data_IF_165226523455
#
_entry.id   IF_165226523455
#
_cell.length_a   1.000
_cell.length_b   1.000
_cell.length_c   1.000
_cell.angle_alpha   90.00
_cell.angle_beta   90.00
_cell.angle_gamma   90.00
#
_symmetry.space_group_name_H-M   'P 1'
#
loop_
_entity.id
_entity.type
_entity.pdbx_description
1 polymer ?
#
# COMPACT_ATOMS: atom_id res chain seq x y z
N UNK A 1 -2.37 -5.65 -62.25
CA UNK A 1 -1.19 -4.54 -61.73
C UNK A 1 -0.71 -4.63 -60.27
N UNK A 2 0.22 -5.85 -60.22
CA UNK A 2 0.46 -5.98 -58.67
C UNK A 2 2.04 -5.50 -58.81
N UNK A 3 1.96 -4.89 -57.72
CA UNK A 3 3.21 -3.61 -57.13
C UNK A 3 3.60 -4.28 -55.88
N UNK A 4 4.79 -5.30 -55.64
CA UNK A 4 5.53 -5.78 -55.06
C UNK A 4 6.42 -4.84 -53.98
N UNK A 5 6.28 -5.08 -52.23
CA UNK A 5 7.04 -4.58 -51.58
C UNK A 5 8.21 -5.23 -51.70
N UNK A 6 8.92 -5.01 -51.70
CA UNK A 6 10.49 -5.50 -51.24
C UNK A 6 10.83 -5.62 -49.76
N UNK A 7 10.95 -6.59 -49.40
CA UNK A 7 12.01 -6.45 -47.75
C UNK A 7 13.46 -6.30 -47.85
N UNK A 8 13.83 -4.94 -46.93
CA UNK A 8 14.77 -4.55 -46.85
C UNK A 8 15.51 -5.48 -45.36
N UNK A 9 16.32 -6.68 -45.86
CA UNK A 9 17.21 -7.06 -44.65
C UNK A 9 18.36 -6.04 -44.00
N UNK A 10 17.94 -6.16 -42.61
CA UNK A 10 18.81 -5.69 -41.87
C UNK A 10 19.87 -6.51 -41.24
N UNK A 11 21.25 -6.58 -41.51
CA UNK A 11 22.21 -7.38 -41.11
C UNK A 11 22.92 -6.78 -39.55
N UNK A 12 22.68 -8.00 -38.93
CA UNK A 12 23.30 -7.96 -37.28
C UNK A 12 25.10 -7.76 -38.00
N UNK A 13 25.66 -7.01 -36.91
CA UNK A 13 26.64 -6.90 -36.96
C UNK A 13 27.38 -5.85 -35.46
N UNK A 14 27.76 -6.69 -34.27
CA UNK A 14 28.76 -6.37 -33.77
C UNK A 14 28.86 -6.88 -32.30
N UNK A 15 29.55 -7.91 -31.96
CA UNK A 15 30.82 -8.14 -31.04
C UNK A 15 30.95 -6.98 -29.55
N UNK A 16 30.75 -8.05 -28.96
CA UNK A 16 31.03 -7.72 -27.48
C UNK A 16 32.67 -8.08 -27.18
N UNK A 17 33.58 -7.22 -26.63
CA UNK A 17 34.55 -7.81 -25.89
C UNK A 17 34.45 -8.38 -24.74
N UNK A 18 35.07 -9.68 -23.86
CA UNK A 18 35.04 -9.85 -22.79
C UNK A 18 35.91 -9.81 -22.09
N UNK A 19 35.55 -8.86 -20.63
CA UNK A 19 36.66 -9.09 -19.51
C UNK A 19 35.93 -9.69 -18.67
N UNK A 20 37.07 -10.77 -18.16
CA UNK A 20 37.49 -11.52 -16.93
C UNK A 20 38.15 -10.52 -16.25
N UNK A 21 38.14 -10.21 -14.78
CA UNK A 21 38.92 -10.31 -13.61
C UNK A 21 38.87 -10.39 -12.33
N UNK A 22 39.29 -11.02 -11.83
CA UNK A 22 38.89 -11.88 -10.04
C UNK A 22 39.03 -10.60 -9.12
N UNK A 23 38.02 -10.74 -7.71
CA UNK A 23 38.82 -11.31 -7.08
C UNK A 23 37.52 -11.42 -5.40
N UNK A 24 38.29 -12.29 -4.46
CA UNK A 24 37.32 -13.03 -3.68
C UNK A 24 37.40 -11.58 -2.37
N UNK A 25 36.57 -11.35 -1.40
CA UNK A 25 36.71 -10.41 -0.60
C UNK A 25 35.50 -11.04 0.38
N UNK A 26 36.03 -11.93 1.57
CA UNK A 26 34.79 -11.91 2.49
C UNK A 26 34.88 -11.13 3.67
N UNK A 27 34.08 -10.25 3.70
CA UNK A 27 33.94 -9.49 4.92
C UNK A 27 33.04 -10.16 5.98
N UNK A 28 33.77 -10.35 7.08
CA UNK A 28 33.41 -11.26 8.39
C UNK A 28 32.45 -10.30 9.23
N UNK A 29 31.29 -10.09 9.70
CA UNK A 29 30.54 -9.26 10.21
C UNK A 29 30.99 -9.38 11.88
N UNK A 30 31.67 -9.05 12.68
CA UNK A 30 31.95 -8.40 14.47
C UNK A 30 30.78 -7.56 14.43
N UNK A 31 30.12 -8.40 15.61
CA UNK A 31 29.06 -7.92 16.18
C UNK A 31 30.11 -7.46 17.39
N UNK A 32 30.17 -6.35 17.54
CA UNK A 32 30.49 -5.63 18.51
C UNK A 32 29.19 -5.18 20.41
N UNK A 33 28.80 -5.60 20.37
CA UNK A 33 28.10 -4.91 22.04
C UNK A 33 28.75 -4.63 23.03
N UNK A 34 27.95 -3.50 23.82
CA UNK A 34 27.69 -3.13 24.95
C UNK A 34 29.90 -2.18 25.54
N UNK A 35 29.54 -0.67 25.71
CA UNK A 35 29.77 -0.59 26.85
C UNK A 35 29.43 0.63 27.31
N UNK A 36 29.10 0.37 29.07
CA UNK A 36 28.02 1.24 29.62
C UNK A 36 28.65 2.62 30.63
N UNK A 37 28.46 3.57 30.72
CA UNK A 37 28.59 4.56 31.81
C UNK A 37 27.29 5.14 31.68
N UNK A 38 26.28 5.57 32.95
CA UNK A 38 26.60 6.16 34.25
C UNK A 38 26.65 7.77 34.20
N UNK A 39 25.12 7.88 34.75
CA UNK A 39 24.75 9.36 35.46
C UNK A 39 25.40 10.22 35.65
N UNK A 40 24.72 11.71 35.58
CA UNK A 40 24.88 12.72 36.76
C UNK A 40 23.42 13.33 36.02
N UNK A 41 22.74 13.65 37.43
CA UNK A 41 21.58 14.37 37.18
C UNK A 41 21.69 16.43 37.04
N UNK A 42 20.34 16.75 36.75
CA UNK A 42 20.39 18.17 36.99
C UNK A 42 18.96 18.85 35.79
N UNK A 43 17.90 19.05 36.68
CA UNK A 43 17.28 20.27 36.40
C UNK A 43 16.68 20.86 35.14
N UNK A 44 15.34 20.62 35.73
CA UNK A 44 14.53 21.31 35.03
C UNK A 44 14.08 22.34 33.71
N UNK A 45 12.97 22.08 32.59
CA UNK A 45 12.02 23.06 32.12
C UNK A 45 11.17 21.92 31.25
N UNK A 46 9.73 21.41 31.05
CA UNK A 46 8.83 20.82 30.29
C UNK A 46 8.86 22.02 28.80
N UNK A 47 9.64 21.50 28.42
CA UNK A 47 9.06 22.20 26.78
C UNK A 47 8.73 20.72 26.10
N UNK A 48 7.26 20.65 25.64
CA UNK A 48 7.02 19.68 24.35
C UNK A 48 7.97 20.00 23.26
N UNK A 49 8.54 18.73 22.99
CA UNK A 49 9.30 18.94 21.68
C UNK A 49 8.49 17.44 21.01
N UNK A 50 7.70 18.44 20.08
CA UNK A 50 7.23 17.99 19.22
C UNK A 50 8.81 17.80 17.82
N UNK A 51 9.27 17.05 17.89
CA UNK A 51 10.58 16.87 17.46
C UNK A 51 11.38 15.61 17.41
N UNK A 52 10.14 13.99 17.06
CA UNK A 52 10.85 13.00 16.38
C UNK A 52 12.02 13.52 15.24
N UNK A 53 13.10 13.74 15.76
CA UNK A 53 13.99 13.92 14.42
C UNK A 53 14.34 12.73 13.79
N UNK A 54 13.68 11.93 12.87
CA UNK A 54 13.95 10.73 12.45
C UNK A 54 14.99 10.52 12.00
N UNK A 55 15.75 9.30 12.55
CA UNK A 55 17.10 9.31 12.49
C UNK A 55 17.56 8.98 10.64
N UNK A 56 18.43 10.44 10.61
CA UNK A 56 19.17 10.42 9.53
C UNK A 56 18.53 10.43 8.04
N UNK A 57 17.76 11.12 7.73
CA UNK A 57 17.33 11.09 5.97
C UNK A 57 19.36 11.85 5.73
N UNK A 58 19.57 10.44 5.48
CA UNK A 58 21.02 9.75 4.86
C UNK A 58 20.30 10.64 3.43
N UNK A 59 20.95 11.77 2.49
CA UNK A 59 20.74 11.80 1.84
C UNK A 59 20.05 11.22 0.39
N UNK A 60 19.28 11.34 0.22
CA UNK A 60 18.33 10.78 -0.76
C UNK A 60 19.58 9.88 -2.28
N UNK A 61 20.09 11.37 -2.48
CA UNK A 61 20.50 11.60 -3.69
C UNK A 61 21.99 12.20 -2.92
N UNK A 62 23.24 11.65 -3.25
CA UNK A 62 24.27 12.12 -3.16
C UNK A 62 24.53 13.33 -4.21
N UNK A 63 25.14 14.74 -3.49
CA UNK A 63 25.63 15.94 -4.75
C UNK A 63 26.05 15.94 -6.09
N UNK A 64 27.03 14.53 -5.90
CA UNK A 64 27.89 14.14 -7.04
C UNK A 64 27.02 13.19 -8.27
N UNK A 65 25.89 12.24 -7.59
CA UNK A 65 24.92 11.23 -8.25
C UNK A 65 24.13 12.64 -9.08
N UNK A 66 23.14 13.41 -8.24
CA UNK A 66 22.61 14.88 -8.57
C UNK A 66 23.59 15.62 -9.79
N UNK A 67 24.61 15.58 -9.92
CA UNK A 67 25.22 16.29 -10.94
C UNK A 67 25.60 15.74 -12.06
N UNK A 68 25.94 14.66 -11.98
CA UNK A 68 26.09 13.94 -12.78
C UNK A 68 25.08 13.10 -13.96
N UNK A 69 23.76 13.09 -12.90
CA UNK A 69 22.67 12.94 -13.57
C UNK A 69 21.87 14.59 -14.60
N UNK A 70 22.51 15.60 -13.96
CA UNK A 70 22.38 17.10 -14.67
C UNK A 70 23.09 17.13 -15.55
N UNK A 71 24.27 16.54 -15.77
CA UNK A 71 25.39 16.64 -17.00
C UNK A 71 24.63 15.92 -17.80
N UNK A 72 24.36 14.37 -17.97
CA UNK A 72 23.66 13.79 -18.54
C UNK A 72 22.57 13.90 -19.61
N UNK A 73 21.42 14.77 -18.51
CA UNK A 73 20.28 14.97 -19.36
C UNK A 73 20.55 16.41 -20.50
N UNK A 74 21.58 16.85 -19.57
CA UNK A 74 21.73 18.05 -20.35
C UNK A 74 22.91 17.93 -21.79
N UNK A 75 23.66 17.05 -21.83
CA UNK A 75 24.39 16.55 -22.95
C UNK A 75 23.44 15.68 -24.04
N UNK A 76 22.47 14.51 -23.33
CA UNK A 76 21.72 13.80 -24.36
C UNK A 76 20.26 14.46 -24.72
N UNK A 77 20.23 15.15 -23.80
CA UNK A 77 18.59 14.81 -23.50
C UNK A 77 17.74 16.97 -23.95
N UNK A 78 18.51 17.78 -22.70
CA UNK A 78 17.78 19.20 -23.15
C UNK A 78 18.21 19.93 -21.42
N UNK A 79 18.24 20.91 -21.48
CA UNK A 79 17.85 21.90 -20.70
C UNK A 79 17.05 21.19 -19.24
N UNK A 80 17.72 20.43 -18.23
CA UNK A 80 16.70 19.98 -17.07
C UNK A 80 16.52 21.49 -16.38
N UNK A 81 15.07 21.02 -16.25
CA UNK A 81 14.15 22.49 -15.97
C UNK A 81 13.12 21.71 -14.68
N UNK A 82 12.98 20.95 -14.37
CA UNK A 82 12.97 19.74 -12.82
C UNK A 82 12.97 18.55 -12.69
N UNK A 83 13.28 18.43 -11.57
CA UNK A 83 14.01 17.13 -10.99
C UNK A 83 13.42 16.81 -9.87
N UNK A 84 12.79 15.77 -10.07
CA UNK A 84 12.25 15.22 -8.76
C UNK A 84 12.13 13.57 -8.23
N UNK A 85 12.65 13.51 -6.76
CA UNK A 85 12.68 11.98 -6.43
C UNK A 85 11.45 11.36 -6.35
N UNK A 86 10.95 10.07 -7.25
CA UNK A 86 9.33 9.52 -7.32
C UNK A 86 10.02 8.05 -6.33
N UNK A 87 8.62 7.19 -6.82
CA UNK A 87 8.61 6.42 -6.53
C UNK A 87 9.05 5.52 -5.28
N UNK A 88 9.93 3.95 -4.47
CA UNK A 88 9.49 3.73 -3.34
C UNK A 88 9.73 4.52 -2.23
N UNK A 89 11.23 5.38 -2.51
CA UNK A 89 11.59 6.20 -1.79
C UNK A 89 10.69 7.46 -1.24
N UNK A 90 9.59 7.54 -1.76
CA UNK A 90 9.12 8.78 -1.56
C UNK A 90 7.80 8.10 -0.80
N UNK A 91 7.53 6.86 -0.71
CA UNK A 91 6.70 6.03 -0.15
C UNK A 91 6.86 5.58 0.75
N UNK A 92 8.20 5.26 0.83
CA UNK A 92 8.85 4.90 2.64
C UNK A 92 8.15 3.89 2.92
N UNK A 93 8.17 2.34 2.12
CA UNK A 93 7.95 1.10 1.99
C UNK A 93 8.76 0.11 2.80
N UNK A 94 9.90 0.34 2.05
CA UNK A 94 11.62 -0.25 2.02
C UNK A 94 12.63 0.79 2.12
N UNK A 95 13.56 0.64 2.67
CA UNK A 95 15.03 1.16 1.49
C UNK A 95 14.99 1.45 0.59
N UNK A 96 14.90 1.71 -0.46
CA UNK A 96 15.12 1.85 -1.79
C UNK A 96 16.46 1.50 -2.37
N UNK A 97 16.51 0.37 -3.30
CA UNK A 97 17.48 -0.17 -3.45
C UNK A 97 18.34 0.59 -4.86
N UNK A 98 17.59 1.16 -5.63
CA UNK A 98 16.62 2.10 -6.92
C UNK A 98 16.44 3.45 -6.32
N UNK A 99 17.11 4.66 -7.26
CA UNK A 99 16.06 6.09 -7.32
C UNK A 99 15.47 6.23 -8.23
N UNK A 100 14.59 6.14 -8.18
CA UNK A 100 13.57 6.33 -9.13
C UNK A 100 13.59 8.48 -9.95
N UNK A 101 14.01 8.60 -10.52
CA UNK A 101 14.05 9.72 -10.93
C UNK A 101 12.63 10.79 -11.91
N UNK A 102 12.57 11.41 -11.63
CA UNK A 102 11.45 12.23 -13.09
C UNK A 102 11.94 13.67 -13.03
N UNK A 103 12.75 13.92 -14.25
CA UNK A 103 13.37 14.70 -15.04
C UNK A 103 12.28 15.48 -16.14
N UNK A 104 12.31 16.79 -16.08
CA UNK A 104 11.23 17.48 -16.92
C UNK A 104 12.72 18.62 -17.68
N UNK A 105 12.89 18.37 -18.95
CA UNK A 105 13.75 18.87 -19.50
C UNK A 105 13.07 19.94 -20.82
N UNK A 106 13.80 21.19 -20.86
CA UNK A 106 13.36 22.13 -21.99
C UNK A 106 14.02 21.48 -23.61
N UNK A 107 13.08 21.65 -24.29
CA UNK A 107 13.53 21.75 -25.44
C UNK A 107 14.43 20.44 -25.98
N UNK A 108 13.59 19.52 -26.21
CA UNK A 108 14.50 18.28 -26.75
C UNK A 108 15.40 17.71 -27.62
N UNK A 109 16.82 17.66 -26.95
CA UNK A 109 17.72 17.05 -28.65
C UNK A 109 17.57 16.63 -29.39
N UNK A 110 16.75 15.30 -28.98
CA UNK A 110 16.37 14.35 -30.10
C UNK A 110 14.54 13.93 -29.96
N UNK A 111 14.06 13.56 -30.28
CA UNK A 111 12.71 13.30 -30.04
C UNK A 111 12.58 12.18 -28.62
N UNK A 112 11.94 12.22 -27.79
CA UNK A 112 11.95 11.72 -26.65
C UNK A 112 10.46 10.88 -26.57
N UNK A 113 10.16 9.54 -27.22
CA UNK A 113 9.44 8.98 -27.20
C UNK A 113 8.36 8.86 -26.06
N UNK A 114 7.10 8.82 -26.59
CA UNK A 114 6.25 9.22 -24.93
C UNK A 114 6.30 7.73 -24.56
N UNK A 115 5.93 7.41 -23.51
CA UNK A 115 5.78 6.03 -22.72
C UNK A 115 6.50 5.10 -23.45
N UNK A 116 8.05 5.07 -24.05
CA UNK A 116 8.88 3.93 -24.67
C UNK A 116 9.74 4.07 -23.42
N UNK A 117 10.54 3.17 -23.15
CA UNK A 117 11.99 2.66 -22.55
C UNK A 117 12.82 3.48 -22.95
N UNK A 118 12.84 4.03 -24.30
CA UNK A 118 13.60 4.92 -24.72
C UNK A 118 13.79 6.70 -23.87
N UNK A 119 12.64 6.67 -23.52
CA UNK A 119 12.40 8.12 -22.80
C UNK A 119 13.06 7.48 -21.14
N UNK A 120 13.61 6.88 -20.82
CA UNK A 120 14.44 6.57 -19.74
C UNK A 120 16.08 5.74 -19.79
N UNK A 121 16.52 6.55 -19.16
CA UNK A 121 18.07 6.29 -18.70
C UNK A 121 18.10 5.60 -17.26
N UNK A 122 19.71 4.64 -17.16
CA UNK A 122 20.15 4.58 -15.61
C UNK A 122 21.51 4.96 -15.54
N UNK A 123 21.76 5.62 -14.79
CA UNK A 123 23.15 6.25 -14.48
C UNK A 123 23.66 6.01 -12.73
N UNK A 124 24.31 4.34 -12.56
CA UNK A 124 24.31 4.39 -11.55
C UNK A 124 23.38 3.69 -10.68
N UNK A 125 22.41 3.83 -9.68
CA UNK A 125 21.47 3.31 -8.99
C UNK A 125 20.40 4.35 -9.70
N UNK A 126 20.34 5.51 -9.79
CA UNK A 126 18.99 6.15 -10.69
C UNK A 126 18.77 6.04 -11.94
N UNK A 127 17.38 5.61 -11.53
CA UNK A 127 16.50 5.62 -13.06
C UNK A 127 15.54 6.43 -13.42
N UNK A 128 16.22 7.27 -14.61
CA UNK A 128 15.96 8.77 -14.88
C UNK A 128 14.41 8.47 -16.19
N UNK A 129 13.42 8.89 -15.43
CA UNK A 129 12.31 8.76 -16.67
C UNK A 129 11.75 10.88 -17.14
N UNK A 130 12.14 11.00 -18.06
CA UNK A 130 12.70 11.97 -18.95
C UNK A 130 10.85 12.22 -19.59
N UNK A 131 10.90 13.90 -19.47
CA UNK A 131 9.32 14.25 -19.61
C UNK A 131 10.08 15.48 -20.40
N UNK A 132 10.06 15.82 -21.71
CA UNK A 132 9.55 17.16 -22.34
C UNK A 132 8.54 18.31 -21.62
N UNK A 133 8.95 19.76 -20.78
CA UNK A 133 8.14 20.30 -20.76
C UNK A 133 6.59 19.72 -21.15
N UNK A 134 6.65 20.17 -22.68
CA UNK A 134 5.46 20.17 -23.05
C UNK A 134 4.90 18.79 -22.79
N UNK A 135 5.18 17.87 -22.89
CA UNK A 135 4.59 16.42 -22.59
C UNK A 135 4.35 16.52 -21.05
N UNK A 136 4.52 16.51 -20.19
CA UNK A 136 4.86 17.14 -18.14
C UNK A 136 3.70 17.79 -18.24
N UNK A 137 3.12 18.60 -19.01
CA UNK A 137 2.07 19.80 -19.04
C UNK A 137 1.05 19.29 -19.72
N UNK A 138 0.84 18.58 -21.24
CA UNK A 138 -0.30 17.53 -21.64
C UNK A 138 -0.95 16.57 -20.52
N UNK A 139 0.34 15.78 -19.70
CA UNK A 139 -0.07 14.76 -18.53
C UNK A 139 -0.85 15.43 -17.39
N UNK A 140 -0.12 16.55 -16.89
CA UNK A 140 -0.53 16.92 -15.81
C UNK A 140 -2.07 17.57 -16.01
N UNK A 141 -2.21 18.56 -17.36
CA UNK A 141 -3.72 18.70 -17.18
C UNK A 141 -4.85 17.26 -17.81
N UNK A 142 -4.33 16.08 -18.14
CA UNK A 142 -4.98 15.48 -18.53
C UNK A 142 -5.31 14.55 -17.04
N UNK A 143 -5.03 14.70 -15.38
CA UNK A 143 -5.09 14.52 -14.65
C UNK A 143 -4.02 13.14 -14.59
N UNK A 144 -2.79 13.04 -14.73
CA UNK A 144 -1.78 12.10 -14.74
C UNK A 144 -1.60 12.13 -13.54
N UNK A 145 -1.64 11.21 -12.43
CA UNK A 145 -1.37 10.80 -11.24
C UNK A 145 0.04 11.18 -10.75
N UNK A 146 1.46 10.72 -11.94
CA UNK A 146 2.08 10.66 -11.94
C UNK A 146 3.17 12.01 -11.79
N UNK A 147 2.71 13.01 -12.80
CA UNK A 147 2.53 14.48 -12.70
C UNK A 147 2.18 15.36 -11.14
N UNK A 148 0.65 15.03 -10.51
CA UNK A 148 0.12 15.69 -9.94
C UNK A 148 0.78 15.05 -8.40
N UNK A 149 1.43 13.86 -8.33
CA UNK A 149 2.45 13.02 -7.26
C UNK A 149 3.82 14.47 -7.36
N UNK A 150 4.45 14.87 -8.31
CA UNK A 150 5.14 15.37 -8.35
C UNK A 150 4.84 16.69 -8.03
N UNK A 151 4.18 17.48 -8.32
CA UNK A 151 3.62 18.70 -7.68
C UNK A 151 3.31 18.71 -6.25
N UNK A 152 3.04 17.37 -5.82
CA UNK A 152 2.70 17.31 -4.26
C UNK A 152 4.16 16.44 -3.33
N UNK A 153 5.41 16.67 -4.31
CA UNK A 153 6.30 16.10 -3.83
C UNK A 153 6.60 17.10 -2.26
N UNK A 154 7.11 16.37 -1.00
CA UNK A 154 7.92 17.44 -0.60
C UNK A 154 9.27 18.02 -0.92
N UNK A 155 9.31 18.99 -0.47
CA UNK A 155 10.89 20.03 -0.78
C UNK A 155 12.25 18.97 -0.51
N UNK A 156 12.05 18.19 0.77
CA UNK A 156 13.34 17.49 0.74
C UNK A 156 13.54 16.66 0.00
N UNK A 157 12.64 16.08 -1.26
CA UNK A 157 12.84 15.54 -2.61
C UNK A 157 12.27 15.74 -3.86
N UNK A 158 12.85 17.47 -4.02
CA UNK A 158 12.68 18.24 -4.80
C UNK A 158 14.13 18.67 -5.10
N UNK A 159 14.87 17.79 -5.88
CA UNK A 159 16.28 18.21 -6.76
C UNK A 159 16.50 19.72 -6.96
N UNK A 160 15.21 19.48 -8.38
CA UNK A 160 15.18 20.91 -9.06
C UNK A 160 13.85 21.56 -9.19
N UNK A 161 13.28 22.35 -8.97
CA UNK A 161 12.31 22.61 -8.80
C UNK A 161 11.77 23.74 -10.07
N UNK A 162 10.45 22.58 -11.04
CA UNK A 162 10.29 23.24 -12.31
C UNK A 162 9.52 24.68 -11.94
N UNK A 163 10.07 25.89 -12.59
CA UNK A 163 10.19 27.36 -12.69
C UNK A 163 9.29 27.54 -13.79
N UNK A 164 7.72 27.31 -13.60
CA UNK A 164 6.17 27.45 -15.04
C UNK A 164 5.43 28.47 -14.38
N UNK A 165 5.12 29.66 -14.98
CA UNK A 165 3.81 30.25 -14.37
C UNK A 165 2.55 29.64 -14.59
N UNK A 166 2.30 28.89 -15.30
CA UNK A 166 1.34 27.63 -16.30
C UNK A 166 0.95 26.91 -14.64
N UNK A 167 2.09 26.57 -13.71
CA UNK A 167 1.84 26.02 -12.32
C UNK A 167 0.74 26.56 -11.52
N UNK A 168 1.23 27.84 -11.39
CA UNK A 168 0.46 29.06 -10.77
C UNK A 168 -1.21 29.41 -10.82
N UNK A 169 -1.44 28.80 -12.34
CA UNK A 169 -2.64 28.99 -12.78
C UNK A 169 -2.97 27.79 -13.44
N UNK A 170 -2.39 26.34 -12.05
CA UNK A 170 -3.03 24.60 -12.49
C UNK A 170 -4.30 24.60 -11.60
N UNK A 171 -5.63 24.32 -11.84
CA UNK A 171 -6.66 23.84 -11.71
C UNK A 171 -6.81 22.11 -11.96
N UNK A 172 -6.95 21.47 -10.78
CA UNK A 172 -7.46 20.46 -10.88
C UNK A 172 -9.18 20.13 -11.56
N UNK A 173 -9.13 19.14 -12.39
CA UNK A 173 -10.64 19.22 -13.24
C UNK A 173 -11.30 17.67 -12.31
N UNK A 174 -12.26 17.70 -11.78
CA UNK A 174 -12.51 17.20 -10.86
C UNK A 174 -13.44 16.24 -11.86
N UNK A 175 -13.61 15.88 -12.76
CA UNK A 175 -13.94 15.49 -13.45
C UNK A 175 -13.26 14.20 -14.42
N UNK A 176 -12.33 14.89 -14.96
CA UNK A 176 -10.76 14.49 -15.31
C UNK A 176 -10.44 13.59 -14.60
N UNK A 177 -10.01 13.97 -13.41
CA UNK A 177 -9.41 13.34 -12.37
C UNK A 177 -9.99 12.26 -11.74
N UNK A 178 -11.93 12.12 -11.66
CA UNK A 178 -12.19 10.95 -11.61
C UNK A 178 -11.72 9.83 -12.31
N UNK A 179 -12.56 9.86 -13.86
CA UNK A 179 -12.68 9.46 -14.92
C UNK A 179 -10.74 8.47 -15.34
N UNK A 180 -9.41 9.73 -14.57
CA UNK A 180 -8.08 9.09 -14.94
C UNK A 180 -8.01 8.14 -13.66
N UNK A 181 -8.67 8.13 -12.25
CA UNK A 181 -8.34 7.60 -11.27
C UNK A 181 -8.64 6.49 -11.39
N UNK A 182 -9.95 6.58 -11.61
CA UNK A 182 -10.88 5.04 -11.42
C UNK A 182 -10.61 4.05 -13.36
N UNK A 183 -10.11 4.89 -13.89
CA UNK A 183 -9.76 3.68 -14.95
C UNK A 183 -8.07 3.38 -14.92
N UNK A 184 -7.71 4.23 -14.16
CA UNK A 184 -6.32 3.68 -13.75
C UNK A 184 -5.89 2.47 -12.58
N UNK A 185 -6.78 2.80 -11.78
CA UNK A 185 -7.13 1.69 -10.77
C UNK A 185 -7.70 0.61 -10.85
N UNK A 186 -8.63 0.36 -12.22
CA UNK A 186 -9.57 -0.91 -12.14
C UNK A 186 -8.34 -1.20 -13.74
N UNK A 187 -7.49 -0.38 -14.10
CA UNK A 187 -6.50 -1.30 -14.84
C UNK A 187 -5.48 -1.84 -14.30
N UNK A 188 -4.95 -1.38 -13.38
CA UNK A 188 -4.18 -1.80 -12.56
C UNK A 188 -4.32 -3.28 -11.55
N UNK A 189 -6.07 -3.29 -11.52
CA UNK A 189 -6.69 -4.18 -10.68
C UNK A 189 -6.31 -5.18 -11.90
N UNK A 190 -7.13 -5.35 -12.83
CA UNK A 190 -7.01 -6.38 -13.70
C UNK A 190 -5.21 -6.72 -14.33
N UNK A 191 -4.47 -5.72 -13.89
CA UNK A 191 -2.91 -6.07 -14.34
C UNK A 191 -2.33 -7.35 -12.75
N UNK A 192 -3.14 -6.65 -11.87
CA UNK A 192 -2.70 -7.82 -10.48
C UNK A 192 -3.73 -9.32 -10.56
N UNK A 193 -5.03 -8.99 -11.10
CA UNK A 193 -5.51 -10.28 -11.47
C UNK A 193 -4.95 -11.14 -12.41
N UNK A 194 -4.70 -10.44 -13.46
CA UNK A 194 -3.86 -11.30 -14.77
C UNK A 194 -2.54 -12.16 -13.96
N UNK A 195 -1.65 -11.12 -13.36
CA UNK A 195 -0.49 -11.58 -12.99
C UNK A 195 -0.75 -12.85 -11.79
N UNK A 196 -1.62 -12.95 -11.02
CA UNK A 196 -2.30 -13.58 -9.68
C UNK A 196 -2.42 -14.83 -11.05
N UNK A 197 -3.94 -15.13 -11.79
CA UNK A 197 -4.35 -16.09 -12.44
C UNK A 197 -2.99 -17.05 -13.16
N UNK A 198 -1.78 -16.42 -13.70
CA UNK A 198 -0.59 -16.91 -14.10
C UNK A 198 0.14 -17.64 -13.38
N UNK A 199 -0.17 -17.40 -11.96
CA UNK A 199 0.45 -17.57 -10.16
C UNK A 199 2.08 -17.77 -10.98
N UNK A 200 2.70 -16.99 -11.76
CA UNK A 200 4.13 -16.45 -11.62
C UNK A 200 4.69 -16.03 -10.98
N UNK A 201 4.31 -14.67 -10.15
CA UNK A 201 4.51 -14.15 -9.36
C UNK A 201 3.41 -13.36 -8.15
N UNK A 202 3.10 -13.92 -7.74
CA UNK A 202 2.25 -13.69 -6.20
C UNK A 202 2.66 -11.92 -5.44
N UNK A 203 4.22 -11.95 -5.39
CA UNK A 203 4.56 -10.50 -4.81
C UNK A 203 4.83 -9.11 -5.89
N UNK A 204 4.51 -9.65 -7.30
CA UNK A 204 4.06 -8.51 -7.83
C UNK A 204 2.77 -8.35 -8.45
N UNK A 205 1.81 -9.61 -8.06
CA UNK A 205 0.20 -9.41 -8.15
C UNK A 205 -0.16 -8.61 -6.62
N UNK A 206 0.65 -8.78 -5.87
CA UNK A 206 0.32 -7.97 -4.65
C UNK A 206 0.66 -6.61 -4.66
N UNK A 207 1.61 -6.13 -5.06
CA UNK A 207 2.26 -4.97 -5.79
C UNK A 207 1.57 -4.29 -6.59
N UNK A 208 0.84 -4.64 -7.44
CA UNK A 208 0.07 -3.91 -8.22
C UNK A 208 -1.58 -3.70 -7.70
N UNK A 209 -1.82 -4.81 -6.83
CA UNK A 209 -3.22 -4.46 -6.24
C UNK A 209 -3.07 -3.54 -4.83
N UNK A 210 -1.65 -3.95 -3.87
CA UNK A 210 -1.78 -2.30 -3.30
C UNK A 210 -1.64 -0.81 -3.96
N UNK A 211 -1.03 -1.19 -5.30
CA UNK A 211 -1.18 0.27 -5.71
C UNK A 211 -2.47 0.80 -6.36
N UNK A 212 -3.24 -0.12 -6.66
CA UNK A 212 -5.18 0.31 -6.26
C UNK A 212 -5.15 1.23 -5.13
N UNK A 213 -5.53 0.47 -4.02
CA UNK A 213 -5.36 1.24 -3.45
C UNK A 213 -4.95 2.59 -2.59
N UNK A 214 -3.41 2.83 -3.30
CA UNK A 214 -2.58 3.86 -3.24
C UNK A 214 -3.24 4.60 -4.22
N UNK A 215 -3.59 4.74 -5.49
CA UNK A 215 -4.14 5.26 -6.30
C UNK A 215 -5.42 6.24 -6.28
N UNK A 216 -6.26 5.49 -5.81
CA UNK A 216 -7.53 5.78 -5.24
C UNK A 216 -7.60 6.62 -3.90
N UNK A 217 -6.77 6.30 -2.85
CA UNK A 217 -6.30 7.43 -1.48
C UNK A 217 -5.57 8.64 -1.97
N UNK A 218 -4.55 8.77 -3.37
CA UNK A 218 -4.15 9.56 -4.00
C UNK A 218 -5.60 10.67 -4.33
N UNK A 219 -6.07 9.89 -5.53
CA UNK A 219 -7.67 10.64 -5.60
C UNK A 219 -8.04 11.14 -4.55
N UNK A 220 -8.45 10.85 -4.04
CA UNK A 220 -9.70 11.07 -2.27
C UNK A 220 -8.74 12.38 -1.95
N UNK A 221 -7.43 12.60 -1.31
CA UNK A 221 -6.41 13.68 -1.45
C UNK A 221 -6.62 14.49 -2.24
N UNK A 222 -6.40 14.60 -3.26
CA UNK A 222 -6.58 15.00 -4.81
C UNK A 222 -8.08 16.07 -4.41
N UNK A 223 -8.82 15.47 -4.48
CA UNK A 223 -10.41 15.87 -4.04
C UNK A 223 -10.46 16.94 -2.55
N UNK A 224 -9.71 16.58 -1.51
CA UNK A 224 -10.17 16.82 -0.58
C UNK A 224 -9.33 18.47 -0.45
N UNK A 225 -7.81 18.35 -0.67
CA UNK A 225 -6.91 19.46 -0.81
C UNK A 225 -6.53 19.78 -1.76
N UNK A 226 -6.98 19.22 -2.94
CA UNK A 226 -6.23 20.24 -4.35
C UNK A 226 -5.14 19.52 -4.32
N UNK A 227 -4.39 18.60 -3.23
CA UNK A 227 -2.74 18.26 -3.92
C UNK A 227 -2.81 16.86 -2.72
N UNK A 228 -1.45 15.91 -2.65
CA UNK A 228 -1.47 15.03 -2.16
C UNK A 228 -0.78 15.39 -0.95
N UNK A 229 -1.61 15.52 0.33
CA UNK A 229 -1.09 15.74 2.10
C UNK A 229 -0.39 14.41 2.42
N UNK A 230 -0.19 13.49 2.29
CA UNK A 230 0.29 12.43 2.56
C UNK A 230 0.71 11.31 1.09
N UNK A 231 1.80 10.92 1.40
CA UNK A 231 1.92 9.60 -0.07
C UNK A 231 1.98 8.08 0.77
N UNK A 232 2.14 8.63 2.00
CA UNK A 232 2.07 7.21 2.91
C UNK A 232 0.86 7.18 3.36
N UNK A 233 -0.61 7.56 2.92
CA UNK A 233 -1.83 7.11 3.29
C UNK A 233 -2.27 5.59 2.95
N UNK A 234 -1.88 5.13 1.86
CA UNK A 234 -2.20 3.58 1.81
C UNK A 234 -1.12 2.62 2.36
N UNK A 235 -0.06 2.88 2.60
CA UNK A 235 1.31 2.00 3.32
C UNK A 235 0.64 0.97 4.46
N UNK A 236 -0.57 1.39 5.00
CA UNK A 236 -1.70 0.17 5.84
C UNK A 236 -1.76 -1.30 4.97
N UNK A 237 -2.13 -0.77 4.04
CA UNK A 237 -2.95 -1.44 2.94
C UNK A 237 -1.66 -2.47 2.57
N UNK A 238 -0.68 -2.33 2.24
CA UNK A 238 0.86 -3.05 1.72
C UNK A 238 0.18 -4.46 2.61
N UNK A 239 0.04 -4.17 4.35
CA UNK A 239 0.52 -5.04 5.38
C UNK A 239 -0.82 -5.86 5.38
N UNK A 240 -1.98 -5.82 5.09
CA UNK A 240 -3.09 -6.00 4.56
C UNK A 240 -2.71 -6.99 3.64
N UNK A 241 -2.24 -6.47 2.24
CA UNK A 241 -2.39 -7.46 1.03
C UNK A 241 -1.53 -8.56 1.67
N UNK A 242 0.01 -8.32 1.74
CA UNK A 242 0.76 -9.28 2.61
C UNK A 242 0.38 -10.07 2.93
N UNK A 243 -0.35 -9.89 4.20
CA UNK A 243 -0.57 -10.81 5.36
C UNK A 243 -1.80 -11.91 4.39
N UNK A 244 -2.37 -11.09 3.55
CA UNK A 244 -3.44 -12.18 2.90
C UNK A 244 -2.85 -13.33 1.80
N UNK A 245 -1.98 -12.83 1.17
CA UNK A 245 -0.81 -13.67 0.60
C UNK A 245 -0.33 -14.73 1.37
N UNK A 246 0.34 -14.29 2.62
CA UNK A 246 1.19 -14.93 3.14
C UNK A 246 0.59 -16.07 4.29
N UNK A 247 -0.36 -15.32 4.93
CA UNK A 247 -1.04 -16.02 6.48
C UNK A 247 -1.96 -17.27 5.53
N UNK A 248 -2.47 -16.82 4.64
CA UNK A 248 -3.54 -17.61 3.96
C UNK A 248 -3.15 -19.00 3.26
N UNK A 249 -1.72 -19.19 2.75
CA UNK A 249 -0.78 -20.02 2.41
C UNK A 249 -1.58 -20.09 0.99
N UNK A 250 -2.12 -19.50 -0.08
CA UNK A 250 -3.24 -19.53 -0.82
C UNK A 250 -2.33 -20.07 -1.80
N UNK A 251 -2.82 -21.37 -2.30
CA UNK A 251 -2.20 -21.89 -3.39
C UNK A 251 -3.26 -21.66 -5.33
N UNK A 252 -2.65 -21.87 -5.81
CA UNK A 252 -2.47 -21.53 -7.25
C UNK A 252 -4.04 -21.95 -7.49
N UNK A 253 -5.05 -22.16 -6.93
CA UNK A 253 -6.21 -22.48 -7.09
C UNK A 253 -7.37 -21.78 -6.32
N UNK A 254 -6.59 -21.13 -5.18
CA UNK A 254 -7.43 -19.75 -4.34
C UNK A 254 -7.70 -18.89 -4.64
N UNK A 255 -7.59 -18.34 -5.79
CA UNK A 255 -7.30 -16.68 -5.89
C UNK A 255 -8.27 -16.43 -6.20
N UNK A 256 -9.85 -16.82 -6.35
CA UNK A 256 -11.23 -16.16 -6.29
C UNK A 256 -10.83 -16.07 -4.45
N UNK A 257 -10.12 -17.18 -3.60
CA UNK A 257 -10.14 -15.69 -1.87
C UNK A 257 -9.49 -14.87 -1.75
N UNK A 258 -8.50 -14.50 -2.60
CA UNK A 258 -7.94 -13.03 -2.85
C UNK A 258 -8.79 -12.03 -3.13
N UNK A 259 -9.18 -12.12 -4.38
CA UNK A 259 -10.35 -11.58 -5.16
C UNK A 259 -11.02 -11.41 -4.47
N UNK A 260 -11.88 -12.32 -3.37
CA UNK A 260 -13.63 -11.79 -2.54
C UNK A 260 -13.09 -10.83 -1.56
N UNK A 261 -12.03 -10.90 -1.41
CA UNK A 261 -11.37 -9.94 0.23
C UNK A 261 -10.84 -8.82 -0.22
N UNK A 262 -10.07 -8.64 -1.15
CA UNK A 262 -9.76 -7.37 -1.80
C UNK A 262 -10.84 -7.05 -2.88
N UNK A 263 -11.81 -7.15 -3.83
CA UNK A 263 -12.83 -6.68 -4.13
C UNK A 263 -13.49 -5.69 -3.18
N UNK A 264 -14.15 -6.24 -2.05
CA UNK A 264 -14.86 -5.83 -1.23
C UNK A 264 -13.73 -4.28 -0.81
N UNK A 265 -12.97 -4.37 -0.63
CA UNK A 265 -11.81 -3.02 -0.09
C UNK A 265 -11.92 -2.27 -1.35
N UNK A 266 -11.58 -2.53 -2.29
CA UNK A 266 -11.86 -1.89 -3.66
C UNK A 266 -13.19 -1.26 -4.02
N UNK A 267 -14.01 -1.92 -3.87
CA UNK A 267 -15.44 -1.24 -3.97
C UNK A 267 -15.79 -0.27 -2.79
N UNK A 268 -15.32 -0.62 -1.89
CA UNK A 268 -15.50 0.81 -0.35
C UNK A 268 -14.40 1.87 -0.81
N UNK A 269 -13.15 1.21 -1.30
CA UNK A 269 -12.19 2.63 -1.26
C UNK A 269 -12.79 3.45 -2.97
N UNK A 270 -13.58 3.08 -4.23
CA UNK A 270 -13.54 3.43 -5.44
C UNK A 270 -15.21 4.40 -4.51
N UNK A 271 -16.08 3.95 -3.84
CA UNK A 271 -17.35 4.38 -3.49
C UNK A 271 -16.83 5.60 -2.59
N UNK A 272 -15.97 5.46 -1.73
CA UNK A 272 -15.60 6.29 -1.24
C UNK A 272 -14.60 7.77 -1.86
N UNK A 273 -13.79 7.73 -2.91
CA UNK A 273 -13.46 8.45 -3.68
C UNK A 273 -14.70 9.06 -4.41
N UNK A 274 -15.30 8.38 -5.18
CA UNK A 274 -16.46 9.11 -5.82
C UNK A 274 -17.54 10.10 -4.93
N UNK A 275 -17.50 9.76 -3.57
CA UNK A 275 -18.47 10.44 -2.96
C UNK A 275 -17.34 11.94 -2.13
N UNK A 276 -16.30 11.74 -2.46
CA UNK A 276 -15.16 12.63 -2.14
C UNK A 276 -14.78 13.86 -3.44
N UNK A 277 -14.70 13.21 -4.63
CA UNK A 277 -15.11 13.86 -5.96
C UNK A 277 -16.45 14.78 -5.91
N UNK A 278 -17.58 14.29 -5.56
CA UNK A 278 -19.21 15.01 -5.43
C UNK A 278 -19.03 16.01 -4.53
N UNK A 279 -18.16 15.88 -3.11
CA UNK A 279 -18.24 17.06 -2.32
C UNK A 279 -16.94 17.72 -3.11
N UNK A 280 -16.36 17.96 -2.91
CA UNK A 280 -15.48 18.67 -3.89
C UNK A 280 -16.34 19.46 -5.11
N UNK A 281 -16.65 18.73 -5.80
CA UNK A 281 -17.88 19.42 -6.84
C UNK A 281 -18.78 20.18 -6.00
N UNK A 282 -19.60 19.76 -5.19
CA UNK A 282 -21.02 20.64 -4.82
C UNK A 282 -19.83 22.26 -3.58
N UNK A 283 -18.48 21.76 -3.24
CA UNK A 283 -17.86 22.80 -2.91
C UNK A 283 -17.69 24.09 -3.69
N UNK A 284 -17.35 23.18 -4.65
CA UNK A 284 -16.54 24.05 -5.82
C UNK A 284 -17.97 25.20 -6.70
N UNK A 285 -19.23 24.17 -6.81
CA UNK A 285 -20.89 24.94 -7.13
C UNK A 285 -20.70 26.25 -6.53
N UNK A 286 -20.77 25.75 -4.90
CA UNK A 286 -21.11 26.84 -3.68
C UNK A 286 -20.16 28.21 -3.77
N UNK A 287 -19.01 28.08 -4.14
CA UNK A 287 -18.25 28.83 -4.01
C UNK A 287 -18.51 29.96 -5.31
N UNK A 288 -18.44 29.30 -5.76
CA UNK A 288 -19.31 30.10 -7.95
C UNK A 288 -20.38 30.67 -7.11
N UNK A 289 -21.13 30.34 -7.24
CA UNK A 289 -22.76 30.81 -6.69
C UNK A 289 -22.57 32.04 -5.94
N UNK A 290 -21.65 32.11 -4.67
CA UNK A 290 -21.21 33.40 -3.68
C UNK A 290 -20.64 34.27 -4.46
N UNK A 291 -20.27 34.46 -5.12
CA UNK A 291 -19.72 35.03 -6.30
C UNK A 291 -17.85 35.41 -6.32
N UNK A 292 -17.44 34.79 -5.40
CA UNK A 292 -16.02 34.91 -5.54
C UNK A 292 -15.77 35.89 -3.78
N UNK A 293 -17.21 36.54 -3.62
CA UNK A 293 -16.95 37.46 -2.60
C UNK A 293 -16.38 36.90 -1.06
N UNK A 294 -15.36 36.83 -0.61
CA UNK A 294 -15.00 36.60 0.51
C UNK A 294 -14.37 35.39 0.95
N UNK A 295 -13.70 34.28 -0.03
CA UNK A 295 -13.43 32.81 0.57
C UNK A 295 -12.36 32.99 0.99
N UNK A 296 -11.44 33.65 1.28
CA UNK A 296 -9.70 33.73 2.57
C UNK A 296 -10.52 33.27 3.73
N UNK A 297 -11.58 33.71 4.25
CA UNK A 297 -11.51 33.63 5.80
C UNK A 297 -13.05 32.81 5.73
N UNK A 298 -13.67 31.84 5.27
CA UNK A 298 -14.64 30.72 5.31
C UNK A 298 -13.82 29.53 5.26
N UNK A 299 -12.45 29.46 4.11
CA UNK A 299 -11.63 28.41 3.78
C UNK A 299 -10.90 28.13 5.15
N UNK A 300 -10.36 29.42 6.09
CA UNK A 300 -9.59 28.98 7.08
C UNK A 300 -10.49 28.82 8.25
N UNK A 301 -11.53 28.62 8.22
CA UNK A 301 -12.58 28.81 9.57
C UNK A 301 -13.20 27.32 9.47
N UNK A 302 -13.46 26.47 7.95
CA UNK A 302 -13.56 25.37 8.07
C UNK A 302 -12.41 24.28 8.56
N UNK A 303 -11.25 24.81 7.62
CA UNK A 303 -9.98 24.23 8.11
C UNK A 303 -9.59 23.43 9.63
N UNK A 304 -9.79 24.94 10.44
CA UNK A 304 -9.72 25.14 12.10
C UNK A 304 -10.60 23.67 12.46
N UNK A 305 -12.10 23.92 12.12
CA UNK A 305 -12.98 22.89 12.60
C UNK A 305 -12.68 21.85 12.55
N UNK A 306 -12.43 21.44 11.38
CA UNK A 306 -11.81 19.72 11.08
C UNK A 306 -10.56 19.56 11.77
N UNK A 307 -9.25 20.39 12.09
CA UNK A 307 -8.36 20.10 12.62
C UNK A 307 -8.38 20.05 14.03
N UNK A 308 -9.57 20.88 14.58
CA UNK A 308 -9.18 21.11 16.18
C UNK A 308 -9.69 19.99 16.61
N UNK A 309 -10.32 18.35 16.26
CA UNK A 309 -10.43 17.18 16.60
C UNK A 309 -9.76 15.81 16.06
N UNK A 310 -8.89 16.41 15.41
CA UNK A 310 -7.80 14.85 14.77
C UNK A 310 -6.82 14.74 16.23
N UNK A 311 -6.76 15.16 17.33
CA UNK A 311 -5.85 14.67 18.28
C UNK A 311 -7.17 13.61 19.20
N UNK A 312 -7.90 13.51 18.83
CA UNK A 312 -8.44 12.41 18.76
C UNK A 312 -8.86 11.42 17.44
N UNK A 313 -7.61 10.15 17.90
CA UNK A 313 -7.68 9.40 16.75
C UNK A 313 -9.20 9.05 15.97
N UNK A 314 -9.69 9.60 15.72
CA UNK A 314 -10.94 9.11 15.36
C UNK A 314 -11.12 7.60 14.98
N UNK A 315 -11.45 6.50 16.09
CA UNK A 315 -11.71 5.75 15.93
C UNK A 315 -12.49 5.21 14.90
N UNK A 316 -12.04 3.97 14.26
CA UNK A 316 -12.70 3.59 12.49
C UNK A 316 -13.92 3.09 13.04
N UNK A 317 -14.65 3.54 11.88
CA UNK A 317 -16.20 3.72 12.18
C UNK A 317 -16.66 2.41 12.28
N UNK A 318 -17.15 1.72 13.29
CA UNK A 318 -16.83 0.38 14.04
C UNK A 318 -18.27 -0.31 13.52
N UNK A 319 -19.12 0.96 13.19
CA UNK A 319 -20.73 0.66 12.51
C UNK A 319 -20.79 -0.81 12.37
N UNK A 320 -19.97 -1.68 11.87
CA UNK A 320 -20.14 -2.96 10.99
C UNK A 320 -19.22 -3.85 11.70
N UNK A 321 -20.10 -5.32 12.03
CA UNK A 321 -19.55 -6.53 12.49
C UNK A 321 -18.30 -7.33 11.25
N UNK A 322 -16.98 -7.20 11.91
CA UNK A 322 -16.39 -7.87 10.14
C UNK A 322 -16.42 -9.39 10.14
N UNK A 323 -17.40 -10.12 11.28
CA UNK A 323 -17.59 -11.29 10.77
C UNK A 323 -18.66 -11.54 9.63
N UNK A 324 -20.25 -10.65 10.58
CA UNK A 324 -21.15 -11.06 9.36
C UNK A 324 -21.44 -9.83 8.26
N UNK A 325 -20.56 -8.93 8.75
CA UNK A 325 -20.63 -7.93 7.74
C UNK A 325 -21.65 -7.29 7.75
N UNK A 326 -23.14 -7.27 8.82
CA UNK A 326 -23.73 -6.10 9.02
C UNK A 326 -23.68 -5.01 9.86
N UNK A 327 -24.57 -4.21 10.10
CA UNK A 327 -24.38 -2.60 11.15
C UNK A 327 -24.22 -3.42 12.24
N UNK A 328 -23.43 -2.67 13.03
CA UNK A 328 -23.76 -3.16 14.71
C UNK A 328 -24.29 -1.57 15.05
N UNK A 329 -25.36 -0.73 14.32
CA UNK A 329 -26.20 0.45 14.67
C UNK A 329 -27.56 -0.52 14.77
N UNK A 330 -27.88 -0.57 15.87
CA UNK A 330 -29.42 -0.88 15.92
C UNK A 330 -29.56 -2.26 16.83
N UNK A 331 -28.23 -2.90 17.34
CA UNK A 331 -28.05 -3.53 18.65
C UNK A 331 -27.46 -2.89 19.92
N UNK A 332 -28.70 -3.71 20.46
CA UNK A 332 -28.42 -3.46 22.35
C UNK A 332 -26.71 -3.59 23.05
N UNK A 333 -25.77 -2.60 23.73
CA UNK A 333 -24.29 -3.37 23.92
C UNK A 333 -24.59 -4.33 25.05
N UNK A 334 -23.98 -5.23 24.99
CA UNK A 334 -23.69 -6.37 26.43
C UNK A 334 -22.35 -6.22 26.95
N UNK A 335 -21.81 -6.36 27.78
CA UNK A 335 -20.60 -7.17 28.48
C UNK A 335 -20.87 -8.59 27.87
N UNK A 336 -19.35 -8.72 27.04
CA UNK A 336 -19.28 -10.16 26.51
C UNK A 336 -19.38 -11.55 28.30
N UNK A 337 -18.90 -11.27 29.11
CA UNK A 337 -18.72 -12.06 30.31
C UNK A 337 -20.08 -12.08 31.06
N UNK A 338 -21.30 -11.18 30.63
CA UNK A 338 -22.77 -12.03 31.24
C UNK A 338 -23.29 -12.95 30.06
N UNK A 339 -22.72 -12.88 28.53
CA UNK A 339 -23.13 -13.75 27.53
C UNK A 339 -22.97 -15.23 27.77
N UNK A 340 -21.95 -15.56 27.88
CA UNK A 340 -21.28 -16.31 28.58
C UNK A 340 -21.19 -17.67 29.61
N UNK A 341 -21.97 -17.18 30.31
CA UNK A 341 -23.10 -17.00 31.64
C UNK A 341 -24.35 -17.72 31.47
N UNK A 342 -25.05 -17.23 30.39
CA UNK A 342 -26.30 -17.29 30.23
C UNK A 342 -27.35 -18.67 29.67
N UNK A 343 -27.80 -19.58 30.23
CA UNK A 343 -28.32 -20.42 29.23
C UNK A 343 -29.03 -19.69 27.70
N UNK A 344 -29.27 -21.00 26.39
CA UNK A 344 -28.95 -20.08 25.24
C UNK A 344 -30.89 -19.97 25.08
N UNK A 345 -31.90 -19.21 25.67
CA UNK A 345 -32.87 -19.65 25.59
C UNK A 345 -33.54 -18.10 25.16
N UNK A 346 -32.52 -17.39 24.76
CA UNK A 346 -33.88 -15.75 24.23
C UNK A 346 -32.88 -15.21 23.61
N UNK A 347 -32.95 -15.21 22.01
CA UNK A 347 -33.15 -13.49 21.09
C UNK A 347 -31.81 -13.59 21.14
N UNK A 348 -30.38 -13.83 21.29
CA UNK A 348 -29.22 -13.32 21.15
C UNK A 348 -28.93 -12.63 19.79
N UNK A 349 -29.43 -12.36 18.62
CA UNK A 349 -29.03 -12.09 17.71
C UNK A 349 -29.22 -10.67 17.80
N UNK A 350 -29.76 -9.74 18.73
CA UNK A 350 -29.93 -8.39 18.65
C UNK A 350 -28.37 -7.42 19.43
N UNK A 351 -27.78 -8.20 19.99
CA UNK A 351 -26.61 -7.47 21.12
C UNK A 351 -24.89 -7.40 19.74
N UNK A 352 -24.45 -6.37 20.39
CA UNK A 352 -23.37 -6.36 20.28
C UNK A 352 -22.32 -5.92 20.94
N UNK A 353 -20.77 -6.47 21.11
CA UNK A 353 -19.74 -6.71 22.26
C UNK A 353 -18.54 -5.72 21.75
N UNK A 354 -18.14 -5.09 22.63
CA UNK A 354 -16.62 -4.17 22.49
C UNK A 354 -15.83 -5.77 23.15
N UNK A 355 -14.69 -5.69 22.00
CA UNK A 355 -13.65 -5.96 22.78
C UNK A 355 -12.75 -5.12 23.98
N UNK A 356 -12.41 -5.86 24.96
CA UNK A 356 -12.02 -4.38 25.82
C UNK A 356 -10.40 -4.20 25.46
N UNK A 357 -9.70 -5.05 24.91
CA UNK A 357 -8.27 -5.08 25.18
C UNK A 357 -8.12 -4.32 23.31
N UNK A 358 -8.96 -4.71 22.58
CA UNK A 358 -8.28 -3.88 21.04
C UNK A 358 -9.50 -3.15 20.54
N UNK A 359 -11.11 -2.56 21.37
CA UNK A 359 -12.04 -2.08 21.14
C UNK A 359 -12.93 -2.31 20.29
N UNK A 360 -12.56 -3.22 19.31
CA UNK A 360 -13.03 -3.78 18.05
C UNK A 360 -14.62 -4.66 18.51
N UNK A 361 -15.66 -3.98 17.62
CA UNK A 361 -16.93 -4.05 17.68
C UNK A 361 -17.49 -5.49 17.08
N UNK A 362 -18.38 -6.22 17.99
CA UNK A 362 -18.70 -7.54 16.70
C UNK A 362 -20.09 -7.72 17.45
N UNK A 363 -21.45 -8.58 16.61
CA UNK A 363 -22.28 -9.02 17.08
C UNK A 363 -21.87 -10.02 18.32
N UNK A 364 -23.04 -10.42 19.79
CA UNK A 364 -22.50 -11.32 20.05
C UNK A 364 -22.23 -12.75 19.49
N UNK A 365 -22.95 -13.39 18.55
CA UNK A 365 -23.32 -14.27 17.69
C UNK A 365 -22.18 -14.88 17.06
N UNK A 366 -21.50 -13.78 16.25
CA UNK A 366 -20.43 -13.84 15.54
C UNK A 366 -18.90 -13.75 16.56
N UNK A 367 -18.71 -13.11 17.71
CA UNK A 367 -17.71 -13.42 18.20
C UNK A 367 -17.84 -14.33 19.07
N UNK A 368 -18.87 -14.77 19.37
CA UNK A 368 -19.48 -16.43 20.15
C UNK A 368 -19.13 -17.47 19.26
N UNK A 369 -19.47 -17.38 17.94
CA UNK A 369 -19.19 -18.51 16.97
C UNK A 369 -17.49 -18.49 16.71
N UNK A 370 -17.01 -17.54 16.75
CA UNK A 370 -15.39 -17.17 16.16
C UNK A 370 -14.60 -17.59 17.76
N UNK A 371 -15.07 -17.62 18.49
CA UNK A 371 -14.29 -17.94 19.62
C UNK A 371 -14.33 -19.48 19.80
N UNK A 372 -15.70 -20.29 19.73
CA UNK A 372 -16.11 -21.37 19.76
C UNK A 372 -15.61 -22.04 18.69
N UNK A 373 -15.45 -21.72 17.61
CA UNK A 373 -14.41 -22.09 16.35
C UNK A 373 -12.98 -22.76 16.78
N UNK A 374 -12.39 -21.44 17.40
CA UNK A 374 -10.76 -21.52 17.95
C UNK A 374 -10.61 -22.36 19.07
N UNK A 375 -11.71 -22.36 19.79
CA UNK A 375 -11.57 -23.36 20.88
C UNK A 375 -11.98 -24.86 20.67
N UNK A 376 -12.41 -25.28 19.61
CA UNK A 376 -12.47 -26.43 18.82
C UNK A 376 -11.17 -27.40 17.96
N UNK A 377 -10.81 -25.93 17.35
CA UNK A 377 -9.39 -26.16 16.55
C UNK A 377 -8.45 -26.98 17.29
N UNK A 378 -8.08 -25.75 18.64
CA UNK A 378 -7.15 -26.06 19.88
C UNK A 378 -7.35 -26.32 21.29
N UNK A 379 -7.38 -27.24 21.77
CA UNK A 379 -8.51 -28.09 22.97
C UNK A 379 -7.24 -27.20 24.23
N UNK A 380 -5.77 -27.31 23.71
CA UNK A 380 -5.20 -26.59 24.79
C UNK A 380 -4.54 -24.96 25.13
N UNK A 381 -5.35 -24.24 23.69
CA UNK A 381 -5.82 -22.98 24.09
C UNK A 381 -6.93 -22.24 24.51
N UNK A 382 -6.77 -21.74 26.01
CA UNK A 382 -7.22 -21.29 26.86
C UNK A 382 -7.69 -19.76 26.33
N UNK A 383 -7.47 -19.14 25.31
CA UNK A 383 -7.25 -17.61 24.76
C UNK A 383 -8.07 -18.07 23.28
N UNK A 384 -9.19 -17.02 23.31
CA UNK A 384 -9.18 -17.11 21.60
C UNK A 384 -8.30 -15.62 21.22
N UNK A 385 -8.77 -15.45 20.11
CA UNK A 385 -7.90 -13.98 19.26
C UNK A 385 -9.04 -13.05 18.69
N UNK A 386 -9.05 -11.87 18.90
CA UNK A 386 -9.22 -10.88 17.90
C UNK A 386 -9.91 -11.39 16.64
N UNK A 387 -10.73 -11.20 15.92
CA UNK A 387 -11.11 -11.36 14.45
C UNK A 387 -10.28 -10.59 13.54
N UNK A 388 -10.43 -9.30 14.22
CA UNK A 388 -9.41 -7.90 13.60
C UNK A 388 -8.12 -8.24 13.73
N UNK A 389 -7.32 -7.52 14.83
CA UNK A 389 -6.41 -7.51 15.25
C UNK A 389 -5.27 -8.52 15.84
N UNK A 390 -6.01 -9.39 15.99
CA UNK A 390 -5.58 -11.03 16.44
C UNK A 390 -5.25 -10.84 18.30
N UNK A 391 -5.51 -9.35 18.81
CA UNK A 391 -5.35 -9.77 20.42
C UNK A 391 -5.86 -11.02 20.95
N UNK A 392 -5.09 -10.91 22.30
CA UNK A 392 -5.39 -12.06 22.94
C UNK A 392 -6.72 -11.35 23.87
N UNK A 393 -7.88 -12.44 23.59
CA UNK A 393 -9.74 -12.14 24.02
C UNK A 393 -9.23 -13.08 25.42
N UNK A 394 -8.95 -12.42 26.42
CA UNK A 394 -8.58 -13.24 27.66
C UNK A 394 -10.10 -13.22 28.46
N UNK A 395 -10.52 -14.26 28.71
CA UNK A 395 -12.02 -14.80 29.44
C UNK A 395 -11.69 -14.64 31.04
N UNK A 396 -12.02 -13.75 31.69
CA UNK A 396 -12.46 -14.17 32.72
C UNK A 396 -13.17 -15.10 33.54
N UNK A 397 -12.91 -16.38 33.30
CA UNK A 397 -13.51 -17.18 33.73
C UNK A 397 -13.14 -17.65 35.22
N UNK A 398 -13.72 -16.48 36.42
CA UNK A 398 -13.99 -16.83 37.57
C UNK A 398 -15.07 -17.53 38.03
N UNK A 399 -14.24 -18.92 37.74
CA UNK A 399 -15.41 -19.81 38.15
C UNK A 399 -15.79 -19.75 39.47
N UNK A 400 -16.89 -19.07 40.34
CA UNK A 400 -17.11 -19.44 41.58
C UNK A 400 -17.63 -20.53 41.87
N UNK A 401 -16.14 -21.92 42.15
CA UNK A 401 -16.14 -23.03 42.73
C UNK A 401 -17.09 -23.18 44.04
N UNK A 402 -18.49 -22.97 44.66
CA UNK A 402 -18.65 -23.35 45.65
C UNK A 402 -18.43 -24.74 45.69
N UNK A 403 -17.57 -24.79 46.53
CA UNK A 403 -17.62 -26.11 46.84
C UNK A 403 -18.85 -26.84 47.88
N UNK A 404 -19.49 -27.90 46.67
CA UNK A 404 -19.91 -28.92 47.25
C UNK A 404 -19.37 -30.25 47.63
N UNK A 405 -19.14 -30.34 48.71
CA UNK A 405 -18.44 -31.20 48.89
C UNK A 405 -19.04 -32.50 49.43
N UNK A 406 -19.77 -33.50 48.06
CA UNK A 406 -20.26 -34.43 48.06
C UNK A 406 -19.12 -35.72 48.08
N UNK A 407 -18.80 -36.39 49.14
CA UNK A 407 -18.50 -37.30 50.10
C UNK A 407 -19.13 -38.42 49.02
N UNK A 408 -18.54 -39.21 48.22
CA UNK A 408 -18.48 -40.73 48.01
C UNK A 408 -16.93 -41.27 48.02
N UNK A 409 -16.74 -41.86 48.44
CA UNK A 409 -16.05 -43.20 49.02
C UNK A 409 -16.12 -43.84 47.51
N UNK A 410 -15.25 -44.34 46.91
CA UNK A 410 -14.58 -45.52 46.10
C UNK A 410 -12.89 -46.15 46.63
N UNK A 411 -12.56 -47.04 47.24
CA UNK A 411 -11.24 -47.53 47.59
C UNK A 411 -11.00 -47.79 46.04
N UNK A 412 -9.76 -48.30 45.27
CA UNK A 412 -9.02 -48.90 44.88
C UNK A 412 -8.02 -48.66 44.25
N UNK A 413 -6.60 -48.71 45.39
CA UNK A 413 -5.80 -50.20 45.28
C UNK A 413 -4.73 -49.50 43.80
N UNK A 414 -3.12 -49.70 44.20
CA UNK A 414 -2.18 -49.31 43.93
C UNK A 414 -1.33 -50.85 43.60
N UNK A 415 -0.78 -50.63 42.19
CA UNK A 415 -0.07 -51.64 41.81
C UNK A 415 0.47 -51.80 40.53
N UNK A 416 1.76 -51.83 40.15
CA UNK A 416 3.02 -52.40 40.68
C UNK A 416 4.02 -52.96 39.72
N UNK A 417 4.90 -52.04 38.81
CA UNK A 417 6.28 -52.57 38.29
C UNK A 417 5.91 -53.91 36.77
N UNK A 418 6.91 -53.86 36.08
CA UNK A 418 7.69 -52.93 35.38
C UNK A 418 7.94 -53.48 33.96
N UNK A 419 9.17 -51.93 33.18
CA UNK A 419 10.38 -52.30 32.54
C UNK A 419 10.71 -53.60 31.18
N UNK A 420 10.88 -53.11 29.95
CA UNK A 420 11.96 -53.00 29.67
C UNK A 420 11.89 -53.08 27.58
N UNK A 421 12.91 -52.28 26.75
CA UNK A 421 13.77 -52.72 25.68
C UNK A 421 13.02 -53.42 24.51
N UNK A 422 13.19 -52.76 23.31
CA UNK A 422 13.97 -52.82 22.56
C UNK A 422 13.57 -52.12 21.24
N UNK A 423 15.30 -51.19 20.98
CA UNK A 423 15.66 -50.57 19.57
C UNK A 423 16.46 -51.99 19.41
N UNK A 424 17.09 -52.56 18.00
CA UNK A 424 17.08 -51.18 17.23
C UNK A 424 17.47 -51.47 15.85
N UNK A 425 18.19 -50.23 14.94
CA UNK A 425 18.16 -50.43 14.03
C UNK A 425 17.85 -50.07 12.24
N UNK A 426 18.84 -49.09 11.50
CA UNK A 426 19.22 -48.85 10.25
C UNK A 426 17.97 -49.36 9.19
N UNK A 427 17.95 -47.59 8.09
CA UNK A 427 18.78 -47.77 6.98
C UNK A 427 19.32 -46.42 6.45
N UNK A 428 20.46 -46.32 6.02
CA UNK A 428 21.16 -45.19 5.27
C UNK A 428 20.82 -45.09 3.78
N UNK A 429 21.50 -43.98 3.64
CA UNK A 429 21.90 -43.66 1.89
C UNK A 429 20.66 -43.38 1.07
N UNK A 430 20.45 -42.37 -0.07
CA UNK A 430 21.59 -41.77 -1.10
C UNK A 430 20.57 -40.02 -1.55
N UNK A 431 21.51 -38.78 -1.51
CA UNK A 431 22.23 -38.60 -2.29
C UNK A 431 21.38 -37.87 -3.73
N UNK A 432 21.64 -36.92 -4.41
CA UNK A 432 21.23 -36.34 -5.61
C UNK A 432 21.36 -35.04 -5.32
N UNK A 433 22.55 -34.33 -6.30
CA UNK A 433 22.98 -33.04 -6.69
C UNK A 433 21.90 -32.81 -8.26
N UNK A 434 21.77 -31.54 -8.15
CA UNK A 434 21.33 -30.84 -9.53
C UNK A 434 21.10 -29.46 -9.36
N UNK A 435 21.66 -28.62 -9.21
CA UNK A 435 21.64 -27.86 -10.49
C UNK A 435 20.30 -27.65 -11.79
N UNK A 436 20.25 -26.46 -11.45
CA UNK A 436 19.79 -25.45 -12.48
C UNK A 436 19.46 -23.78 -12.23
N UNK A 437 20.31 -23.20 -11.76
CA UNK A 437 20.45 -21.68 -11.84
C UNK A 437 20.90 -21.11 -12.94
N UNK A 438 20.07 -20.53 -13.60
CA UNK A 438 20.01 -19.98 -14.99
C UNK A 438 18.80 -18.84 -14.96
N UNK A 439 19.25 -17.75 -15.36
CA UNK A 439 18.88 -16.32 -16.16
C UNK A 439 17.61 -16.13 -16.01
N UNK A 440 17.02 -15.39 -14.50
CA UNK A 440 15.64 -14.78 -15.25
C UNK A 440 16.57 -13.41 -15.76
N UNK A 441 16.15 -13.16 -17.51
CA UNK A 441 17.02 -11.95 -17.81
C UNK A 441 15.66 -11.54 -18.90
N UNK A 442 14.92 -12.82 -19.16
CA UNK A 442 13.86 -12.15 -20.46
C UNK A 442 12.27 -12.29 -19.65
N UNK A 443 11.83 -11.20 -19.56
CA UNK A 443 10.51 -10.36 -19.22
C UNK A 443 10.02 -9.25 -19.40
N UNK A 444 11.31 -8.26 -19.79
CA UNK A 444 10.86 -6.65 -20.73
C UNK A 444 10.12 -6.67 -21.45
N UNK A 445 9.55 -7.88 -22.31
CA UNK A 445 8.94 -7.05 -23.84
C UNK A 445 7.41 -7.71 -23.25
N UNK A 446 6.67 -8.17 -22.14
CA UNK A 446 5.35 -7.94 -21.88
C UNK A 446 4.55 -5.94 -21.48
N UNK A 447 5.47 -5.08 -21.31
CA UNK A 447 5.02 -4.09 -21.26
C UNK A 447 4.60 -3.61 -22.80
N UNK A 448 4.31 -4.34 -23.53
CA UNK A 448 4.10 -4.02 -25.11
C UNK A 448 2.35 -4.52 -25.14
N UNK A 449 1.69 -3.71 -24.40
CA UNK A 449 -0.20 -3.82 -24.83
C UNK A 449 -0.57 -2.32 -24.21
N UNK A 450 -0.80 -1.69 -25.09
CA UNK A 450 -1.55 -0.24 -25.60
C UNK A 450 -2.13 -0.06 -24.40
N UNK A 451 -1.76 0.93 -24.02
CA UNK A 451 -2.07 2.52 -24.15
C UNK A 451 -2.08 3.46 -25.18
N UNK A 452 -2.58 2.71 -26.15
CA UNK A 452 -3.31 3.44 -27.89
C UNK A 452 -4.12 4.34 -26.75
N UNK A 453 -4.06 5.59 -26.60
CA UNK A 453 -5.51 6.23 -25.96
C UNK A 453 -6.79 5.64 -26.55
N UNK A 454 -7.16 5.19 -25.37
CA UNK A 454 -8.86 5.13 -25.52
C UNK A 454 -9.56 6.61 -26.25
N UNK A 455 -9.94 6.17 -27.69
CA UNK A 455 -10.77 6.79 -28.27
C UNK A 455 -11.31 8.26 -27.55
N UNK A 456 -10.68 9.27 -27.06
CA UNK A 456 -11.76 9.99 -26.81
C UNK A 456 -13.14 10.36 -27.89
N UNK A 457 -13.70 9.73 -27.00
CA UNK A 457 -15.42 10.01 -28.13
C UNK A 457 -15.67 11.49 -27.65
N UNK A 458 -15.30 12.40 -27.71
CA UNK A 458 -15.54 14.01 -27.86
C UNK A 458 -16.62 13.37 -29.24
N UNK A 459 -17.77 13.78 -29.05
CA UNK A 459 -18.89 13.39 -29.73
C UNK A 459 -20.36 14.06 -29.22
N UNK A 460 -20.22 15.38 -28.58
CA UNK A 460 -21.39 16.15 -28.59
C UNK A 460 -21.32 17.07 -27.20
N UNK A 461 -20.57 18.16 -28.12
CA UNK A 461 -20.61 19.65 -27.39
C UNK A 461 -19.99 20.63 -28.35
N UNK A 462 -21.24 20.52 -29.23
CA UNK A 462 -21.18 21.92 -30.40
C UNK A 462 -21.76 21.69 -31.70
N UNK A 463 -23.61 21.65 -30.44
CA UNK A 463 -24.94 22.27 -31.76
C UNK A 463 -25.90 22.79 -30.35
N UNK A 464 -25.93 23.75 -29.75
CA UNK A 464 -27.14 24.75 -29.47
C UNK A 464 -26.25 26.11 -29.01
N UNK A 465 -26.55 26.87 -30.37
CA UNK A 465 -26.20 28.05 -30.38
C UNK A 465 -26.87 28.13 -31.82
N UNK A 466 -28.22 28.53 -32.38
CA UNK A 466 -28.86 28.73 -33.62
C UNK A 466 -29.83 29.72 -33.10
#
# INVERSE_FOLDING_TARGET
MATGMQEVLWSDTSKNPTCDDQSDGSLSYRSCASASSSVLEGGALSAVSDGEECPQAAAVITEKEMQDVIAELQEKWGECCGLYVHGSTIFANQPPHDLDLIAVIDHAKQEVPQDSPDSQFTLGRCEVSVYERRCFFEKLHAMDLTMLTCLSTPKRFVLKELQDERLRSFKLDLQLLEESVTSYAEYTWLKAQRVLNDWKDPYKSSKNAYFVFRVLGFGCQLADHGRIVDLKAANHMWDVIKELYQVLNIQPQEEDVIEAVLARHFKASVARFEAKVEAARQRAERAERLGGVQDARVSAAEEKVETADVSERSAPNWDTCVVCLEPTSGCGKKELNQLLQSPSDGNVAETWVQLVNCRHCFHTACIADAVRASLKADRALRHAACPVCRASVVFDFQARSALSRRRRKRRMSFAGYPATIRNPENRQRHGRQGRDDRNDRDDRDHERVNTAALPLRNRAYQARRV
#
